data_IF_092275977740
#
_entry.id   IF_092275977740
#
_cell.length_a   1.000
_cell.length_b   1.000
_cell.length_c   1.000
_cell.angle_alpha   90.00
_cell.angle_beta   90.00
_cell.angle_gamma   90.00
#
_symmetry.space_group_name_H-M   'P 1'
#
loop_
_entity.id
_entity.type
_entity.pdbx_description
1 polymer ?
#
# COMPACT_ATOMS: atom_id res chain seq x y z
N UNK A 1 9.21 10.77 -16.20
CA UNK A 1 9.87 9.94 -14.77
C UNK A 1 9.39 11.06 -13.90
N UNK A 2 9.15 10.22 -12.81
CA UNK A 2 9.08 11.29 -11.35
C UNK A 2 10.21 11.74 -10.94
N UNK A 3 10.94 13.17 -10.94
CA UNK A 3 11.99 13.41 -10.52
C UNK A 3 12.52 12.67 -8.84
N UNK A 4 13.55 12.42 -8.76
CA UNK A 4 13.99 11.73 -7.14
C UNK A 4 13.22 12.34 -6.24
N UNK A 5 13.58 13.97 -6.76
CA UNK A 5 13.23 14.79 -5.33
C UNK A 5 11.56 15.28 -5.42
N UNK A 6 10.81 14.72 -6.31
CA UNK A 6 9.62 14.42 -5.59
C UNK A 6 9.34 13.63 -4.99
N UNK A 7 10.08 12.51 -4.66
CA UNK A 7 9.47 10.97 -4.73
C UNK A 7 9.94 11.21 -3.19
N UNK A 8 10.82 11.82 -2.67
CA UNK A 8 11.30 12.58 -1.49
C UNK A 8 10.07 12.90 -0.27
N UNK A 9 9.32 13.91 -1.09
CA UNK A 9 8.38 14.49 -0.40
C UNK A 9 7.06 14.12 -0.62
N UNK A 10 6.82 12.15 -0.82
CA UNK A 10 5.93 11.58 -0.87
C UNK A 10 5.06 11.62 0.68
N UNK A 11 6.26 10.88 1.55
CA UNK A 11 6.08 10.51 3.15
C UNK A 11 5.23 12.16 3.71
N UNK A 12 5.80 13.50 3.22
CA UNK A 12 5.51 14.14 4.22
C UNK A 12 4.40 14.90 3.30
N UNK A 13 3.73 14.46 2.17
CA UNK A 13 2.79 14.86 1.66
C UNK A 13 1.47 13.99 2.53
N UNK A 14 1.65 12.80 2.20
CA UNK A 14 0.99 11.53 3.00
C UNK A 14 0.84 12.00 4.27
N UNK A 15 1.61 12.24 5.06
CA UNK A 15 1.21 12.71 6.81
C UNK A 15 0.56 13.82 6.44
N UNK A 16 0.53 15.28 5.77
CA UNK A 16 -0.12 16.17 6.40
C UNK A 16 -1.45 15.57 5.24
N UNK A 17 -1.47 14.99 4.41
CA UNK A 17 -2.71 14.36 3.80
C UNK A 17 -3.56 13.33 5.18
N UNK A 18 -3.13 12.52 5.65
CA UNK A 18 -3.91 11.79 6.92
C UNK A 18 -4.20 12.99 8.43
N UNK A 19 -3.63 13.83 8.77
CA UNK A 19 -4.00 15.27 9.27
C UNK A 19 -5.50 15.33 8.87
N UNK A 20 -5.47 15.54 7.25
CA UNK A 20 -6.35 16.27 6.69
C UNK A 20 -7.56 15.06 7.33
N UNK A 21 -7.57 13.44 6.81
CA UNK A 21 -8.86 12.72 6.57
C UNK A 21 -8.88 12.42 8.15
N UNK A 22 -8.16 12.70 8.82
CA UNK A 22 -8.49 13.18 10.83
C UNK A 22 -9.35 14.17 10.91
N UNK A 23 -9.48 15.13 10.36
CA UNK A 23 -10.29 16.11 10.74
C UNK A 23 -9.46 17.50 10.75
N UNK A 24 -8.56 17.20 11.04
CA UNK A 24 -7.87 18.45 11.16
C UNK A 24 -7.32 19.31 9.96
N UNK A 25 -8.40 19.75 9.17
CA UNK A 25 -8.28 19.97 7.69
C UNK A 25 -7.34 21.69 7.75
N UNK A 26 -7.54 22.47 8.57
CA UNK A 26 -6.82 23.66 8.78
C UNK A 26 -5.48 23.50 8.43
N UNK A 27 -5.05 22.54 9.85
CA UNK A 27 -3.47 22.24 9.67
C UNK A 27 -3.15 21.25 8.56
N UNK A 28 -3.25 19.94 8.23
CA UNK A 28 -3.43 19.69 6.90
C UNK A 28 -3.42 20.02 5.89
N UNK A 29 -4.10 21.32 5.08
CA UNK A 29 -4.15 21.70 4.26
C UNK A 29 -2.82 22.57 4.17
N UNK A 30 -2.53 23.71 5.24
CA UNK A 30 -1.56 24.65 5.63
C UNK A 30 -0.37 23.46 5.39
N UNK A 31 -0.26 22.75 5.91
CA UNK A 31 1.29 21.70 5.15
C UNK A 31 1.33 20.95 4.40
N UNK A 32 0.41 20.90 3.45
CA UNK A 32 0.81 20.61 2.14
C UNK A 32 0.59 21.66 0.97
N UNK A 33 -0.17 22.98 1.64
CA UNK A 33 0.50 24.05 0.52
C UNK A 33 1.90 24.64 0.93
N UNK A 34 2.12 24.38 2.19
CA UNK A 34 3.75 24.58 2.31
C UNK A 34 4.51 23.52 1.60
N UNK A 35 4.12 22.52 1.69
CA UNK A 35 5.12 21.24 1.06
C UNK A 35 5.01 22.02 -1.09
N UNK A 36 3.92 21.97 -0.98
CA UNK A 36 3.51 22.71 -2.69
C UNK A 36 4.33 23.71 -3.19
N UNK A 37 4.45 24.52 -1.92
CA UNK A 37 5.11 25.89 -2.29
C UNK A 37 6.75 25.86 -2.63
N UNK A 38 7.76 24.96 -1.78
CA UNK A 38 8.67 24.15 -1.44
C UNK A 38 8.86 23.44 -3.12
N UNK A 39 8.42 22.53 -3.00
CA UNK A 39 8.28 21.44 -4.23
C UNK A 39 8.85 22.79 -5.79
N UNK A 40 7.65 23.83 -6.23
CA UNK A 40 7.93 24.63 -6.93
C UNK A 40 8.82 25.70 -6.91
N UNK A 41 9.45 25.67 -5.54
CA UNK A 41 10.59 26.56 -5.49
C UNK A 41 12.09 26.42 -5.72
N UNK A 42 11.70 24.87 -5.39
CA UNK A 42 13.18 23.78 -6.00
C UNK A 42 13.06 23.35 -7.27
N UNK A 43 11.99 23.52 -7.72
CA UNK A 43 12.00 23.04 -9.32
C UNK A 43 11.60 21.69 -9.15
N UNK A 44 11.36 20.91 -8.22
CA UNK A 44 11.03 19.64 -7.76
C UNK A 44 9.21 19.19 -8.34
N UNK A 45 8.82 20.11 -8.44
CA UNK A 45 7.33 19.89 -9.30
C UNK A 45 7.19 21.06 -10.12
N UNK A 46 6.45 20.38 -11.46
CA UNK A 46 6.27 21.43 -12.44
C UNK A 46 4.87 21.74 -12.13
N UNK A 47 4.47 22.57 -13.17
CA UNK A 47 2.99 23.04 -13.12
C UNK A 47 1.53 22.32 -13.26
N UNK A 48 1.75 21.12 -13.66
CA UNK A 48 0.91 19.95 -13.97
C UNK A 48 0.74 19.46 -12.55
N UNK A 49 2.34 18.65 -11.75
CA UNK A 49 2.10 18.27 -10.65
C UNK A 49 1.59 19.45 -9.69
N UNK A 50 1.73 20.25 -9.60
CA UNK A 50 1.07 21.28 -8.61
C UNK A 50 -0.23 21.46 -8.51
N UNK A 51 -1.08 21.13 -9.93
CA UNK A 51 -2.12 21.38 -10.36
C UNK A 51 -3.22 19.80 -9.78
N UNK A 52 -2.10 18.94 -10.22
CA UNK A 52 -2.52 17.53 -9.37
C UNK A 52 -2.76 17.44 -8.55
N UNK A 53 -1.62 18.17 -7.31
CA UNK A 53 -1.89 17.71 -6.15
C UNK A 53 -2.80 18.76 -5.59
N UNK A 54 -3.11 19.76 -5.63
CA UNK A 54 -3.93 21.02 -5.59
C UNK A 54 -5.77 20.46 -5.51
N UNK A 55 -5.69 19.46 -6.82
CA UNK A 55 -6.76 19.23 -7.22
C UNK A 55 -7.25 17.92 -6.29
N UNK A 56 -6.21 16.75 -6.29
CA UNK A 56 -6.20 15.69 -5.16
C UNK A 56 -6.72 16.00 -3.74
N UNK A 57 -6.06 17.46 -3.17
CA UNK A 57 -6.19 17.91 -2.11
C UNK A 57 -7.88 18.62 -2.08
N UNK A 58 -8.22 19.01 -2.42
CA UNK A 58 -9.80 19.35 -3.10
C UNK A 58 -10.77 18.33 -2.85
N UNK A 59 -10.41 17.50 -3.61
CA UNK A 59 -10.93 16.54 -3.42
C UNK A 59 -11.07 15.76 -2.35
N UNK A 60 -10.12 15.72 -1.30
CA UNK A 60 -9.78 15.03 0.14
C UNK A 60 -10.64 16.31 0.75
N UNK A 61 -10.83 17.49 0.46
CA UNK A 61 -11.69 17.94 1.68
C UNK A 61 -12.17 18.07 1.49
N UNK A 62 -13.08 18.14 0.06
CA UNK A 62 -14.63 17.49 -0.15
C UNK A 62 -15.15 16.45 0.47
N UNK A 63 -14.60 14.96 0.53
CA UNK A 63 -14.63 14.16 1.26
C UNK A 63 -14.90 14.43 2.49
N UNK A 64 -13.80 14.95 3.45
CA UNK A 64 -13.97 15.35 4.74
C UNK A 64 -14.75 16.45 4.99
N UNK A 65 -15.33 16.73 4.29
CA UNK A 65 -16.18 18.19 4.66
C UNK A 65 -18.01 17.26 4.21
N UNK A 66 -18.22 16.37 3.98
CA UNK A 66 -19.16 14.96 3.49
C UNK A 66 -19.61 16.23 2.16
N UNK A 67 -19.03 16.79 1.68
CA UNK A 67 -19.44 17.27 -0.17
C UNK A 67 -19.15 16.60 -1.06
N UNK A 68 -18.27 15.29 -0.69
CA UNK A 68 -18.19 13.92 -1.59
C UNK A 68 -18.69 12.91 -0.65
N UNK A 69 -19.20 11.90 -1.39
CA UNK A 69 -19.47 10.75 -0.60
C UNK A 69 -18.35 10.06 -1.13
N UNK A 70 -18.49 8.63 -0.14
CA UNK A 70 -16.74 7.46 -0.01
C UNK A 70 -17.10 6.84 -2.16
N UNK A 71 -18.38 6.30 -2.38
CA UNK A 71 -18.29 6.11 -3.87
C UNK A 71 -17.36 6.89 -4.92
N UNK A 72 -17.92 8.33 -4.90
CA UNK A 72 -17.82 9.34 -5.53
C UNK A 72 -16.22 9.67 -5.19
N UNK A 73 -15.40 9.42 -4.09
CA UNK A 73 -13.98 9.78 -3.78
C UNK A 73 -13.43 8.94 -4.65
N UNK A 74 -13.82 7.17 -4.16
CA UNK A 74 -12.81 6.05 -4.65
C UNK A 74 -12.99 5.90 -6.53
N UNK A 75 -14.10 6.45 -7.03
CA UNK A 75 -13.89 6.63 -8.41
C UNK A 75 -12.89 7.20 -8.44
N UNK A 76 -12.82 8.81 -8.19
CA UNK A 76 -12.24 9.38 -8.16
C UNK A 76 -10.69 9.14 -8.16
N UNK A 77 -10.31 8.56 -7.50
CA UNK A 77 -9.02 8.20 -6.90
C UNK A 77 -8.46 6.59 -8.10
N UNK A 78 -9.28 6.30 -8.33
CA UNK A 78 -9.30 5.29 -9.55
C UNK A 78 -8.92 6.02 -10.59
N UNK A 79 -9.58 6.84 -11.21
CA UNK A 79 -9.24 7.51 -12.34
C UNK A 79 -7.54 8.29 -12.59
N UNK A 80 -7.48 9.10 -10.63
CA UNK A 80 -6.82 9.37 -10.85
C UNK A 80 -4.97 8.29 -11.15
N UNK A 81 -5.43 7.41 -10.46
CA UNK A 81 -3.92 6.50 -10.63
C UNK A 81 -4.13 5.54 -11.90
N UNK A 82 -5.11 5.78 -12.72
CA UNK A 82 -4.40 5.73 -14.40
C UNK A 82 -4.21 6.64 -14.84
N UNK A 83 -4.39 7.93 -14.73
CA UNK A 83 -4.08 9.21 -15.69
C UNK A 83 -2.75 10.05 -14.69
N UNK A 84 -2.73 10.15 -13.57
CA UNK A 84 -1.33 10.72 -12.50
C UNK A 84 -0.44 9.96 -11.80
N UNK A 85 0.46 9.41 -13.67
CA UNK A 85 1.40 8.39 -13.20
C UNK A 85 2.26 8.69 -12.15
N UNK A 86 2.78 10.30 -11.73
CA UNK A 86 3.67 11.10 -10.89
C UNK A 86 2.65 10.68 -9.37
N UNK A 87 1.37 10.66 -9.06
CA UNK A 87 0.65 10.51 -7.46
C UNK A 87 0.29 9.04 -7.50
N UNK A 88 0.95 8.43 -8.34
CA UNK A 88 0.49 6.94 -7.86
C UNK A 88 1.12 6.04 -6.40
N UNK A 89 2.04 6.65 -6.20
CA UNK A 89 2.43 6.26 -5.01
C UNK A 89 1.57 6.80 -3.83
N UNK A 90 1.36 8.31 -4.05
CA UNK A 90 0.72 8.58 -3.03
C UNK A 90 -0.78 8.47 -2.97
N UNK A 91 -1.33 8.48 -3.95
CA UNK A 91 -2.73 7.35 -4.56
C UNK A 91 -2.90 6.61 -3.50
N UNK A 92 -2.03 5.81 -3.91
CA UNK A 92 -1.84 4.24 -3.05
C UNK A 92 -2.14 4.65 -1.59
N UNK A 93 -1.07 5.54 -1.19
CA UNK A 93 -1.07 5.88 0.44
C UNK A 93 -2.65 6.19 0.76
N UNK A 94 -2.89 7.00 0.06
CA UNK A 94 -4.12 7.55 0.23
C UNK A 94 -5.59 7.03 0.48
N UNK A 95 -5.69 5.96 -0.77
CA UNK A 95 -6.28 5.15 -0.80
C UNK A 95 -6.25 3.77 0.42
N UNK A 96 -5.24 3.80 0.89
CA UNK A 96 -4.72 2.41 1.80
C UNK A 96 -5.29 2.90 3.29
N UNK A 97 -5.28 4.83 3.57
CA UNK A 97 -5.82 5.34 4.49
C UNK A 97 -7.03 5.41 4.52
N UNK A 98 -7.77 5.70 3.97
CA UNK A 98 -9.27 5.62 3.74
C UNK A 98 -10.09 4.42 3.21
N UNK A 99 -9.21 3.29 3.04
CA UNK A 99 -9.78 1.77 3.39
C UNK A 99 -10.12 1.37 4.69
N UNK A 100 -11.72 1.18 4.64
CA UNK A 100 -11.86 0.21 5.55
C UNK A 100 -13.47 -1.02 5.13
N UNK A 101 -13.98 -1.40 6.02
CA UNK A 101 -14.64 -2.58 5.68
C UNK A 101 -15.89 -2.14 4.44
N UNK A 102 -16.67 -0.89 4.32
CA UNK A 102 -17.69 -0.73 3.45
C UNK A 102 -17.02 -0.16 2.42
N UNK A 103 -15.68 0.48 2.22
CA UNK A 103 -15.29 0.83 0.71
C UNK A 103 -14.53 -0.49 0.29
N UNK A 104 -14.39 -1.74 0.61
CA UNK A 104 -14.04 -2.91 0.30
C UNK A 104 -15.33 -3.20 -1.13
N UNK A 105 -16.36 -2.98 -0.77
CA UNK A 105 -18.00 -3.55 -1.20
C UNK A 105 -17.92 -2.42 -2.82
N UNK A 106 -17.19 -1.13 -2.06
CA UNK A 106 -17.24 -0.21 -3.30
C UNK A 106 -16.20 -0.56 -4.12
N UNK A 107 -15.82 -1.40 -3.87
CA UNK A 107 -14.12 -1.52 -4.71
C UNK A 107 -14.04 -2.92 -5.25
N UNK A 108 -15.40 -3.85 -5.45
CA UNK A 108 -14.92 -5.18 -5.67
C UNK A 108 -14.34 -5.33 -7.13
N UNK A 109 -15.18 -4.54 -8.36
CA UNK A 109 -14.66 -4.58 -9.68
C UNK A 109 -13.10 -4.46 -9.58
N UNK A 110 -12.29 -3.55 -8.47
CA UNK A 110 -10.78 -3.25 -8.84
C UNK A 110 -10.13 -4.61 -8.53
N UNK A 111 -10.74 -5.63 -8.41
CA UNK A 111 -9.51 -6.57 -8.48
C UNK A 111 -9.55 -7.06 -10.09
N UNK A 112 -10.48 -6.97 -10.58
CA UNK A 112 -10.33 -7.18 -12.47
C UNK A 112 -10.00 -5.86 -13.04
N UNK A 113 -9.93 -4.75 -12.85
CA UNK A 113 -9.74 -3.58 -13.12
C UNK A 113 -8.55 -3.99 -14.56
N UNK A 114 -8.52 -3.48 -15.55
CA UNK A 114 -7.61 -3.40 -16.43
C UNK A 114 -6.00 -3.18 -16.31
N UNK A 115 -6.01 -1.89 -15.46
CA UNK A 115 -4.96 -1.27 -15.19
C UNK A 115 -4.05 -1.90 -13.66
N UNK A 116 -2.75 -2.94 -14.05
CA UNK A 116 -2.36 -3.47 -13.15
C UNK A 116 -2.10 -2.09 -11.64
N UNK A 117 -2.02 -0.79 -11.49
CA UNK A 117 -2.05 -0.08 -10.75
C UNK A 117 -2.98 -0.07 -9.74
N UNK A 118 -4.56 0.15 -10.33
CA UNK A 118 -5.70 -0.32 -9.82
C UNK A 118 -5.74 -1.36 -8.87
N UNK A 119 -5.42 -2.37 -9.39
CA UNK A 119 -5.60 -3.97 -8.78
C UNK A 119 -4.92 -3.65 -7.69
N UNK A 120 -3.08 -3.03 -7.68
CA UNK A 120 -2.05 -2.83 -6.90
C UNK A 120 -3.28 -2.24 -6.17
N UNK A 121 -3.35 -0.66 -6.12
CA UNK A 121 -3.83 0.39 -4.67
C UNK A 121 -5.02 -0.64 -4.14
N UNK A 122 -5.84 -1.63 -4.72
CA UNK A 122 -7.15 -2.41 -4.43
C UNK A 122 -6.15 -3.95 -3.36
N UNK A 123 -5.25 -4.20 -3.84
CA UNK A 123 -4.32 -5.12 -2.82
C UNK A 123 -3.96 -4.52 -1.66
N UNK A 124 -3.32 -3.56 -2.13
CA UNK A 124 -2.90 -2.53 -0.70
C UNK A 124 -3.63 -2.14 0.35
N UNK A 125 -5.06 -2.12 -0.15
CA UNK A 125 -6.00 -1.72 0.58
C UNK A 125 -6.81 -3.34 1.50
N UNK A 126 -7.00 -4.19 0.83
CA UNK A 126 -7.17 -5.57 1.43
C UNK A 126 -6.16 -5.43 2.45
N UNK A 127 -4.10 -6.14 2.00
CA UNK A 127 -3.70 -6.12 2.97
C UNK A 127 -3.58 -4.74 4.12
N UNK A 128 -4.10 -3.74 4.10
CA UNK A 128 -4.28 -3.42 5.09
C UNK A 128 -5.09 -3.95 6.34
N UNK A 129 -6.53 -4.36 5.61
CA UNK A 129 -7.43 -4.90 6.36
C UNK A 129 -6.96 -6.40 6.54
N UNK A 130 -6.33 -7.10 6.08
CA UNK A 130 -5.52 -8.01 6.81
C UNK A 130 -4.69 -8.04 8.09
N UNK A 131 -3.92 -6.47 8.14
CA UNK A 131 -3.18 -6.34 9.04
C UNK A 131 -3.49 -6.15 10.38
N UNK A 132 -5.05 -5.21 10.21
CA UNK A 132 -6.19 -5.07 11.13
C UNK A 132 -6.64 -6.69 11.48
N UNK A 133 -6.69 -7.34 10.54
CA UNK A 133 -7.44 -8.58 11.07
C UNK A 133 -8.70 -9.29 10.47
N UNK A 134 -9.41 -7.75 9.66
CA UNK A 134 -10.59 -8.21 9.41
C UNK A 134 -10.89 -8.73 8.06
N UNK A 135 -10.08 -8.94 7.24
CA UNK A 135 -9.77 -9.84 6.24
C UNK A 135 -8.59 -11.68 6.28
N UNK A 136 -9.06 -12.75 5.92
CA UNK A 136 -8.36 -13.63 5.95
C UNK A 136 -6.88 -13.44 4.61
N UNK A 137 -6.31 -14.45 4.51
CA UNK A 137 -5.37 -14.52 3.56
C UNK A 137 -6.35 -15.28 2.33
N UNK A 138 -7.45 -16.05 2.49
CA UNK A 138 -7.81 -16.24 1.31
C UNK A 138 -8.54 -15.11 0.22
N UNK A 139 -8.65 -13.92 0.93
CA UNK A 139 -9.17 -12.65 -0.46
C UNK A 139 -8.11 -12.11 -0.70
N UNK A 140 -6.82 -12.62 -0.45
CA UNK A 140 -5.51 -11.91 -0.90
C UNK A 140 -4.75 -12.62 -1.98
N UNK A 141 -5.10 -14.53 -1.73
CA UNK A 141 -4.37 -15.65 -2.74
C UNK A 141 -5.14 -15.25 -4.76
N UNK A 142 -6.30 -14.35 -4.39
CA UNK A 142 -6.62 -14.21 -6.32
C UNK A 142 -5.45 -13.69 -6.73
N UNK A 143 -4.55 -12.35 -6.09
CA UNK A 143 -3.73 -11.58 -6.58
C UNK A 143 -2.30 -12.87 -7.05
N UNK A 144 -2.51 -14.08 -6.41
CA UNK A 144 -0.67 -14.46 -6.75
C UNK A 144 -0.94 -15.01 -7.65
N UNK A 145 -1.69 -14.95 -8.82
CA UNK A 145 -1.70 -15.94 -10.07
C UNK A 145 -2.14 -14.57 -10.61
N UNK A 146 -2.31 -13.01 -10.76
CA UNK A 146 -2.63 -12.16 -11.25
C UNK A 146 -1.59 -12.43 -12.42
N UNK A 147 -2.44 -11.67 -14.05
CA UNK A 147 -1.56 -11.62 -14.94
C UNK A 147 -0.22 -10.92 -15.42
N UNK A 148 -0.28 -9.93 -14.16
CA UNK A 148 0.37 -8.28 -14.44
C UNK A 148 1.79 -9.33 -13.21
N UNK A 149 2.58 -8.80 -13.62
CA UNK A 149 3.70 -9.60 -13.15
C UNK A 149 3.73 -8.39 -11.88
N UNK A 150 3.93 -7.45 -11.99
CA UNK A 150 3.96 -6.06 -11.16
C UNK A 150 2.59 -6.42 -9.65
N UNK A 151 1.57 -6.65 -9.88
CA UNK A 151 0.49 -7.22 -8.87
C UNK A 151 1.32 -8.23 -8.31
N UNK A 152 1.33 -9.58 -8.88
CA UNK A 152 2.38 -10.54 -8.38
C UNK A 152 3.67 -10.37 -7.53
N UNK A 153 4.54 -9.57 -7.82
CA UNK A 153 5.72 -8.79 -7.11
C UNK A 153 5.06 -8.36 -5.70
N UNK A 154 4.12 -6.63 -5.96
CA UNK A 154 3.44 -6.21 -4.59
C UNK A 154 2.73 -7.11 -4.05
N UNK A 155 1.98 -8.64 -4.11
CA UNK A 155 1.61 -9.15 -2.91
C UNK A 155 2.55 -9.93 -2.09
N UNK A 156 3.80 -10.19 -2.93
CA UNK A 156 5.01 -10.70 -2.41
C UNK A 156 5.89 -10.15 -1.36
N UNK A 157 6.16 -8.76 -1.53
CA UNK A 157 6.55 -7.93 -1.26
C UNK A 157 5.64 -7.39 -0.21
N UNK A 158 4.79 -7.44 -0.24
CA UNK A 158 3.80 -6.90 1.19
C UNK A 158 3.61 -8.05 1.90
N UNK A 159 3.91 -9.49 1.92
CA UNK A 159 3.58 -10.54 2.52
C UNK A 159 4.81 -10.67 3.05
N UNK A 160 6.08 -10.56 2.26
CA UNK A 160 7.24 -11.01 3.28
C UNK A 160 7.95 -10.90 4.38
N UNK A 161 7.35 -9.71 4.95
CA UNK A 161 7.22 -9.37 6.53
C UNK A 161 6.17 -9.95 7.09
N UNK A 162 5.45 -10.99 6.79
CA UNK A 162 4.53 -12.19 7.55
C UNK A 162 4.68 -13.34 6.84
N UNK A 163 5.56 -13.60 6.33
CA UNK A 163 6.56 -14.91 6.25
C UNK A 163 6.51 -16.02 7.39
N UNK A 164 6.59 -15.27 8.15
CA UNK A 164 6.41 -16.31 9.42
C UNK A 164 4.86 -17.16 9.86
N UNK A 165 3.99 -16.73 9.34
CA UNK A 165 2.84 -16.82 9.48
C UNK A 165 2.67 -18.29 8.42
N UNK A 166 2.00 -19.30 9.40
CA UNK A 166 1.55 -20.64 8.46
C UNK A 166 0.94 -20.12 6.74
N UNK A 167 0.11 -19.57 7.21
CA UNK A 167 -1.21 -19.28 5.92
C UNK A 167 -0.39 -18.70 5.01
N UNK A 168 0.38 -17.48 5.14
CA UNK A 168 0.99 -16.63 4.37
C UNK A 168 2.77 -17.50 3.44
N UNK A 169 2.70 -18.43 4.77
CA UNK A 169 4.38 -19.41 4.34
C UNK A 169 3.73 -20.26 3.27
N UNK A 170 2.36 -20.52 3.14
CA UNK A 170 1.87 -21.95 2.54
C UNK A 170 1.36 -20.99 1.12
N UNK A 171 1.02 -19.49 0.88
CA UNK A 171 0.48 -18.66 -0.16
C UNK A 171 2.25 -18.93 -0.90
N UNK A 172 3.07 -17.93 0.08
CA UNK A 172 4.54 -18.11 -0.67
C UNK A 172 5.12 -18.88 -1.79
N UNK A 173 4.78 -20.37 -0.56
CA UNK A 173 5.27 -21.39 -1.26
C UNK A 173 4.52 -22.23 -2.60
N UNK A 174 3.49 -21.75 -2.62
CA UNK A 174 2.64 -22.37 -3.96
C UNK A 174 3.01 -21.50 -4.88
N UNK A 175 2.90 -19.94 -5.07
CA UNK A 175 3.65 -18.15 -5.52
C UNK A 175 5.15 -19.13 -6.19
N UNK A 176 5.95 -19.83 -5.33
CA UNK A 176 7.36 -19.81 -5.68
C UNK A 176 7.59 -21.45 -6.33
N UNK A 177 6.09 -22.10 -6.35
CA UNK A 177 6.08 -23.58 -7.60
C UNK A 177 5.73 -22.86 -9.00
N UNK A 178 4.66 -22.15 -8.86
CA UNK A 178 4.30 -21.46 -10.23
C UNK A 178 4.91 -20.38 -11.01
N UNK A 179 5.84 -19.64 -10.26
CA UNK A 179 6.06 -18.36 -10.45
C UNK A 179 7.49 -18.57 -11.47
N UNK A 180 7.25 -17.71 -12.43
CA UNK A 180 8.38 -18.51 -13.59
C UNK A 180 9.77 -16.93 -13.74
N UNK A 181 8.76 -15.87 -13.19
CA UNK A 181 10.34 -14.62 -13.51
C UNK A 181 11.10 -14.67 -11.95
N UNK A 182 12.14 -14.70 -12.91
CA UNK A 182 13.42 -14.84 -11.39
C UNK A 182 13.43 -13.87 -10.72
N UNK A 183 13.01 -12.80 -10.73
CA UNK A 183 13.12 -11.88 -9.50
C UNK A 183 11.89 -11.95 -8.54
N UNK A 184 10.96 -12.05 -8.77
CA UNK A 184 9.63 -13.02 -7.85
C UNK A 184 10.29 -13.81 -7.18
N UNK A 185 10.46 -14.83 -7.86
CA UNK A 185 11.08 -16.46 -6.89
C UNK A 185 12.51 -15.57 -6.09
N UNK A 186 13.13 -15.12 -6.44
CA UNK A 186 14.08 -14.74 -5.47
C UNK A 186 13.79 -13.45 -4.31
N UNK A 187 12.82 -13.00 -4.15
CA UNK A 187 12.20 -12.32 -3.57
C UNK A 187 10.98 -12.94 -2.54
N UNK A 188 10.45 -14.08 -3.12
CA UNK A 188 9.87 -15.41 -2.15
C UNK A 188 10.74 -16.07 -1.54
N UNK A 189 11.61 -16.50 -1.91
CA UNK A 189 12.94 -17.22 -1.30
C UNK A 189 13.65 -16.89 -0.03
N UNK A 190 13.35 -15.38 -0.44
CA UNK A 190 14.41 -14.44 0.85
C UNK A 190 13.51 -14.36 1.89
N UNK A 191 11.83 -14.17 1.60
CA UNK A 191 10.94 -14.27 2.65
C UNK A 191 11.18 -15.29 3.34
N UNK A 192 10.81 -16.43 2.38
CA UNK A 192 10.56 -18.12 3.14
C UNK A 192 11.84 -18.25 3.89
N UNK A 193 13.15 -18.18 3.49
CA UNK A 193 14.48 -18.42 3.82
C UNK A 193 14.12 -17.58 5.24
N UNK A 194 14.03 -16.08 5.40
CA UNK A 194 14.24 -15.80 7.28
C UNK A 194 13.16 -15.84 7.86
N UNK A 195 12.10 -16.46 7.24
CA UNK A 195 10.57 -16.96 7.97
C UNK A 195 11.30 -18.34 8.82
N UNK A 196 11.85 -18.83 7.85
CA UNK A 196 12.82 -20.37 8.25
C UNK A 196 13.79 -19.88 9.68
N UNK A 197 14.86 -19.61 9.23
CA UNK A 197 15.85 -18.88 10.59
C UNK A 197 14.96 -18.03 11.71
N UNK A 198 13.97 -17.13 11.51
CA UNK A 198 13.06 -17.15 12.50
C UNK A 198 12.54 -17.91 13.51
N UNK A 199 12.26 -18.76 12.86
CA UNK A 199 11.39 -20.10 13.53
C UNK A 199 13.03 -20.74 14.45
N UNK A 200 13.71 -21.03 13.39
CA UNK A 200 15.05 -21.92 14.44
C UNK A 200 15.39 -21.19 15.88
N UNK A 201 15.59 -19.64 15.55
CA UNK A 201 15.93 -18.77 16.26
C UNK A 201 15.06 -18.65 17.48
N UNK A 202 13.90 -18.69 17.32
CA UNK A 202 13.00 -19.09 18.62
C UNK A 202 12.72 -20.32 19.26
N UNK A 203 13.12 -21.66 18.34
CA UNK A 203 13.17 -22.83 18.81
C UNK A 203 14.47 -22.68 19.85
N UNK A 204 15.46 -22.35 19.42
CA UNK A 204 16.51 -22.45 20.71
C UNK A 204 16.61 -21.19 21.51
N UNK A 205 16.33 -20.48 21.88
CA UNK A 205 15.65 -19.03 22.89
C UNK A 205 14.99 -19.69 23.88
N UNK A 206 14.02 -20.77 23.66
CA UNK A 206 13.14 -20.99 24.37
C UNK A 206 13.73 -22.45 25.11
N UNK A 207 14.41 -23.58 24.57
CA UNK A 207 14.94 -24.45 24.89
C UNK A 207 16.24 -23.77 25.95
N UNK A 208 17.36 -22.88 25.47
CA UNK A 208 18.20 -22.20 26.77
C UNK A 208 17.88 -21.58 28.10
N UNK A 209 16.16 -20.99 27.70
CA UNK A 209 15.13 -20.48 28.66
C UNK A 209 14.96 -21.43 30.00
N UNK A 210 14.44 -22.66 28.99
CA UNK A 210 13.79 -24.02 30.19
C UNK A 210 14.83 -24.33 30.65
N UNK A 211 15.99 -24.67 30.32
CA UNK A 211 17.34 -24.98 30.79
C UNK A 211 18.06 -24.11 32.15
N UNK A 212 18.18 -23.17 31.38
CA UNK A 212 18.22 -21.98 32.85
C UNK A 212 17.50 -21.89 34.20
N UNK A 213 16.28 -22.14 34.16
CA UNK A 213 15.24 -21.88 35.36
C UNK A 213 15.49 -23.28 36.13
N UNK A 214 16.54 -24.44 36.06
CA UNK A 214 16.56 -25.37 36.47
C UNK A 214 18.07 -25.83 37.27
N UNK A 215 18.95 -25.07 37.27
CA UNK A 215 20.37 -24.80 37.27
C UNK A 215 20.18 -23.76 38.60
#
# INVERSE_FOLDING_TARGET
MVSEKFESLIQSLYISISHLLSGDIENGRKSILKIISECEGEGSCDEELVSQLLDLVDKIEGYVKGELDESSMMNKIREALRKEGRLRDLLILVLRELCGESSVELMEDWSEDPEPVVRIAYLKCLLKLYEEGIVGIDVLTKFSSDPSPRVREALVSSLSRYANKDEVFGLLSRMLRMEKRSHIRTEILTALSGAIESKRGRRRGFFDRLFKRNS
#
